data_IF_160027974227
#
_entry.id   IF_160027974227
#
_cell.length_a   1.000
_cell.length_b   1.000
_cell.length_c   1.000
_cell.angle_alpha   90.00
_cell.angle_beta   90.00
_cell.angle_gamma   90.00
#
_symmetry.space_group_name_H-M   'P 1'
#
loop_
_entity.id
_entity.type
_entity.pdbx_description
1 polymer ?
#
# COMPACT_ATOMS: atom_id res chain seq x y z
N UNK A 1 -37.15 9.39 26.64
CA UNK A 1 -36.03 8.33 27.11
C UNK A 1 -36.08 7.00 26.83
N UNK A 2 -35.49 6.54 25.69
CA UNK A 2 -34.13 6.78 24.80
C UNK A 2 -34.08 6.50 23.19
N UNK A 3 -33.52 7.50 22.94
CA UNK A 3 -33.29 7.28 21.07
C UNK A 3 -31.80 7.54 20.77
N UNK A 4 -30.89 6.78 21.55
CA UNK A 4 -29.56 6.32 21.15
C UNK A 4 -29.34 5.59 19.65
N UNK A 5 -28.65 6.39 18.91
CA UNK A 5 -28.91 6.06 17.36
C UNK A 5 -27.69 5.26 17.36
N UNK A 6 -27.32 3.88 17.36
CA UNK A 6 -26.10 3.71 16.76
C UNK A 6 -25.12 4.14 15.59
N UNK A 7 -25.25 5.33 15.45
CA UNK A 7 -25.26 6.31 14.29
C UNK A 7 -24.20 7.42 14.23
N UNK A 8 -22.98 7.43 14.95
CA UNK A 8 -21.63 8.42 15.38
C UNK A 8 -20.62 8.24 15.31
N UNK A 9 -19.89 7.50 14.76
CA UNK A 9 -18.49 6.59 14.77
C UNK A 9 -17.93 7.17 13.20
N UNK A 10 -17.27 8.02 12.52
CA UNK A 10 -17.45 8.24 11.28
C UNK A 10 -16.07 7.09 10.88
N UNK A 11 -15.51 6.54 12.21
CA UNK A 11 -13.52 5.95 12.21
C UNK A 11 -12.73 7.15 11.84
N UNK A 12 -11.56 6.48 11.46
CA UNK A 12 -10.39 7.21 11.61
C UNK A 12 -10.66 8.42 10.03
N UNK A 13 -11.77 7.75 9.30
CA UNK A 13 -11.80 9.10 8.10
C UNK A 13 -14.01 8.56 7.48
N UNK A 14 -14.22 9.58 7.91
CA UNK A 14 -15.82 9.76 7.02
C UNK A 14 -15.72 9.53 5.97
N UNK A 15 -17.18 8.71 5.63
CA UNK A 15 -17.49 9.17 4.03
C UNK A 15 -16.89 10.24 3.27
N UNK A 16 -17.22 11.40 3.38
CA UNK A 16 -16.82 12.93 2.93
C UNK A 16 -15.17 13.25 2.74
N UNK A 17 -14.25 12.18 3.06
CA UNK A 17 -12.99 12.50 2.87
C UNK A 17 -12.42 11.73 1.30
N UNK A 18 -11.29 12.40 0.85
CA UNK A 18 -11.12 11.74 -0.65
C UNK A 18 -10.31 10.61 -0.10
N UNK A 19 -9.91 10.02 1.09
CA UNK A 19 -9.24 8.89 1.42
C UNK A 19 -10.42 7.92 1.40
N UNK A 20 -12.09 7.73 1.57
CA UNK A 20 -12.51 7.25 1.86
C UNK A 20 -12.99 7.07 0.28
N UNK A 21 -13.49 8.17 -0.55
CA UNK A 21 -13.61 8.04 -1.79
C UNK A 21 -13.06 7.67 -2.84
N UNK A 22 -11.30 7.69 -2.66
CA UNK A 22 -10.56 6.53 -3.20
C UNK A 22 -10.78 5.29 -2.95
N UNK A 23 -10.33 4.96 -1.68
CA UNK A 23 -10.34 2.95 -1.39
C UNK A 23 -11.88 2.63 -1.58
N UNK A 24 -12.61 3.28 -1.64
CA UNK A 24 -13.62 2.61 -1.82
C UNK A 24 -13.77 1.58 -3.42
N UNK A 25 -13.57 2.27 -4.33
CA UNK A 25 -13.35 2.08 -5.62
C UNK A 25 -12.41 0.26 -5.65
N UNK A 26 -12.96 -0.56 -6.01
CA UNK A 26 -12.33 -2.24 -6.00
C UNK A 26 -11.29 -2.20 -7.27
N UNK A 27 -11.58 -1.23 -8.38
CA UNK A 27 -10.46 -0.91 -9.28
C UNK A 27 -9.06 -0.43 -8.63
N UNK A 28 -8.61 0.32 -7.52
CA UNK A 28 -8.10 0.94 -7.02
C UNK A 28 -7.16 -0.27 -6.56
N UNK A 29 -7.66 -1.03 -5.95
CA UNK A 29 -6.77 -2.95 -5.31
C UNK A 29 -6.01 -3.52 -6.62
N UNK A 30 -6.43 -3.18 -7.89
CA UNK A 30 -5.48 -3.79 -9.24
C UNK A 30 -4.26 -2.98 -8.80
N UNK A 31 -4.49 -1.72 -8.60
CA UNK A 31 -3.58 -0.58 -8.72
C UNK A 31 -2.20 -1.11 -7.72
N UNK A 32 -2.72 -2.18 -6.28
CA UNK A 32 -1.51 -2.57 -5.30
C UNK A 32 -0.38 -3.53 -5.66
N UNK A 33 -0.60 -3.90 -7.08
CA UNK A 33 -0.12 -4.58 -7.65
C UNK A 33 1.49 -3.77 -8.20
N UNK A 34 0.96 -2.77 -8.53
CA UNK A 34 2.21 -1.51 -8.74
C UNK A 34 3.16 -1.11 -7.89
N UNK A 35 2.04 -1.09 -6.27
CA UNK A 35 2.83 -0.89 -5.17
C UNK A 35 3.50 -1.93 -4.61
N UNK A 36 2.98 -3.16 -4.66
CA UNK A 36 3.75 -4.50 -4.59
C UNK A 36 5.82 -4.45 -5.35
N UNK A 37 5.30 -4.36 -6.12
CA UNK A 37 6.52 -4.70 -7.45
C UNK A 37 7.65 -3.21 -6.90
N UNK A 38 7.44 -2.27 -6.74
CA UNK A 38 8.07 -1.01 -6.13
C UNK A 38 8.69 -1.65 -4.40
N UNK A 39 7.84 -1.93 -3.90
CA UNK A 39 8.06 -2.57 -2.78
C UNK A 39 9.11 -3.62 -2.82
N UNK A 40 9.38 -4.66 -3.87
CA UNK A 40 10.27 -5.47 -4.37
C UNK A 40 11.89 -4.97 -4.31
N UNK A 41 11.61 -3.57 -4.91
CA UNK A 41 12.90 -2.85 -5.81
C UNK A 41 13.65 -2.41 -4.55
N UNK A 42 13.15 -2.29 -3.52
CA UNK A 42 14.38 -2.31 -1.98
C UNK A 42 14.32 -3.35 -2.13
N UNK A 43 15.87 -3.69 -1.43
CA UNK A 43 16.30 -4.68 -1.17
C UNK A 43 16.25 -5.08 0.49
N UNK A 44 16.21 -4.45 1.55
CA UNK A 44 15.68 -4.35 2.57
C UNK A 44 13.83 -5.12 2.85
N UNK A 45 13.59 -4.65 2.30
CA UNK A 45 11.72 -4.68 2.01
C UNK A 45 11.60 -5.54 1.26
N UNK A 46 12.31 -6.27 0.70
CA UNK A 46 12.09 -8.13 -0.35
C UNK A 46 13.16 -8.75 0.58
N UNK A 47 14.09 -8.28 1.27
CA UNK A 47 14.48 -9.82 2.36
C UNK A 47 13.33 -9.92 3.45
N UNK A 48 12.77 -8.62 4.16
CA UNK A 48 11.54 -9.13 4.81
C UNK A 48 10.72 -9.98 4.38
N UNK A 49 10.16 -9.55 3.25
CA UNK A 49 8.98 -9.83 2.87
C UNK A 49 9.29 -11.26 2.08
N UNK A 50 10.61 -11.86 1.77
CA UNK A 50 11.34 -12.75 1.53
C UNK A 50 11.45 -14.37 3.09
N UNK A 51 12.06 -13.44 3.86
CA UNK A 51 11.97 -14.36 5.22
C UNK A 51 11.18 -14.52 6.04
N UNK A 52 9.82 -13.96 6.13
CA UNK A 52 8.65 -13.38 7.10
C UNK A 52 7.51 -13.50 6.50
N UNK A 53 7.35 -13.85 4.95
CA UNK A 53 5.89 -14.00 4.25
C UNK A 53 5.93 -15.67 3.71
N UNK A 54 4.46 -15.66 4.01
CA UNK A 54 4.28 -17.01 2.90
C UNK A 54 3.87 -16.75 1.67
N UNK A 55 4.17 -15.51 0.83
CA UNK A 55 3.52 -15.11 0.00
C UNK A 55 3.74 -16.42 -1.34
N UNK A 56 4.50 -17.05 -1.03
CA UNK A 56 4.84 -18.19 -2.33
C UNK A 56 4.09 -19.69 -2.00
N UNK A 57 2.99 -19.42 -1.08
CA UNK A 57 1.86 -20.59 -0.25
C UNK A 57 0.76 -20.25 -0.23
N UNK A 58 0.47 -19.11 0.72
CA UNK A 58 -0.74 -18.47 1.12
C UNK A 58 -0.92 -16.90 0.16
N UNK A 59 -0.60 -16.87 -0.92
CA UNK A 59 -0.72 -15.54 -1.60
C UNK A 59 -2.48 -14.94 -1.63
N UNK A 60 -2.97 -15.49 -1.47
CA UNK A 60 -4.67 -15.19 -1.55
C UNK A 60 -4.92 -14.93 0.05
N UNK A 61 -4.52 -16.03 1.12
CA UNK A 61 -4.92 -15.31 2.09
C UNK A 61 -4.15 -14.63 2.78
N UNK A 62 -2.85 -14.15 2.33
CA UNK A 62 -2.29 -12.81 2.47
C UNK A 62 -2.66 -11.79 2.21
N UNK A 63 -3.44 -11.45 0.63
CA UNK A 63 -4.18 -10.76 0.16
C UNK A 63 -4.92 -10.37 0.83
N UNK A 64 -5.91 -11.19 1.50
CA UNK A 64 -7.51 -10.89 1.92
C UNK A 64 -7.05 -10.36 3.22
N UNK A 65 -5.82 -10.81 4.00
CA UNK A 65 -5.35 -10.07 5.23
C UNK A 65 -5.12 -8.89 5.54
N UNK A 66 -4.51 -8.52 4.32
CA UNK A 66 -4.07 -7.22 4.11
C UNK A 66 -5.79 -6.40 3.92
N UNK A 67 -6.01 -6.93 2.76
CA UNK A 67 -7.47 -6.00 2.32
C UNK A 67 -8.72 -5.87 3.81
N UNK A 68 -8.74 -6.50 4.77
CA UNK A 68 -9.37 -7.12 5.88
C UNK A 68 -8.97 -6.04 6.59
N UNK A 69 -7.74 -5.76 6.64
CA UNK A 69 -6.82 -4.59 7.72
C UNK A 69 -6.79 -3.20 6.89
N UNK A 70 -6.41 -3.36 5.80
CA UNK A 70 -6.60 -1.78 5.25
C UNK A 70 -8.23 -1.33 4.96
N UNK A 71 -9.02 -2.25 4.97
CA UNK A 71 -10.73 -1.50 4.95
C UNK A 71 -10.94 -1.38 6.16
N UNK A 72 -10.32 -2.05 7.41
CA UNK A 72 -10.95 -1.52 8.85
C UNK A 72 -10.93 -0.55 9.44
N UNK A 73 -9.16 0.01 8.61
CA UNK A 73 -8.73 1.11 8.88
C UNK A 73 -9.40 2.51 8.09
N UNK A 74 -9.79 2.14 7.20
CA UNK A 74 -10.59 3.22 6.03
C UNK A 74 -11.89 3.44 6.42
N UNK A 75 -12.63 2.02 6.85
CA UNK A 75 -14.13 2.26 6.91
C UNK A 75 -14.73 1.37 7.71
N UNK A 76 -13.54 1.22 8.96
CA UNK A 76 -14.14 0.95 10.37
C UNK A 76 -14.82 1.57 11.17
N UNK A 77 -15.33 1.51 12.27
CA UNK A 77 -15.13 2.40 13.51
C UNK A 77 -14.23 2.71 13.97
N UNK A 78 -13.69 3.80 14.79
CA UNK A 78 -12.72 4.42 15.17
C UNK A 78 -11.87 2.73 16.13
N UNK A 79 -12.41 2.14 16.95
CA UNK A 79 -12.16 1.48 17.77
C UNK A 79 -11.74 0.03 17.21
N UNK A 80 -12.22 0.03 15.69
CA UNK A 80 -12.04 -1.23 14.75
C UNK A 80 -10.48 -0.92 14.11
N UNK A 81 -10.48 0.32 13.42
CA UNK A 81 -9.56 0.84 13.23
C UNK A 81 -8.39 0.56 14.09
N UNK A 82 -8.19 1.14 14.80
CA UNK A 82 -7.22 0.86 15.70
C UNK A 82 -6.43 0.29 16.19
N UNK A 83 -7.26 -1.18 16.46
CA UNK A 83 -7.19 -2.65 16.76
C UNK A 83 -6.52 -3.46 15.04
N UNK A 84 -7.09 -2.51 14.19
CA UNK A 84 -6.27 -3.55 12.70
C UNK A 84 -4.76 -2.81 12.98
N UNK A 85 -4.43 -1.16 13.07
CA UNK A 85 -3.71 -0.57 13.38
C UNK A 85 -2.30 -1.37 14.35
N UNK A 86 -2.95 -1.82 15.69
CA UNK A 86 -2.31 -2.42 16.33
C UNK A 86 -1.53 -4.00 16.13
N UNK A 87 -2.57 -4.40 15.55
CA UNK A 87 -2.35 -5.75 14.77
C UNK A 87 -1.28 -5.63 13.74
N UNK A 88 -1.21 -4.63 12.63
CA UNK A 88 -0.30 -4.48 11.99
C UNK A 88 1.31 -4.32 12.38
N UNK A 89 0.65 -3.16 13.49
CA UNK A 89 2.51 -3.10 14.26
C UNK A 89 2.98 -4.14 15.43
N UNK A 90 2.16 -4.81 15.55
CA UNK A 90 2.67 -6.37 16.05
C UNK A 90 3.15 -7.27 15.18
N UNK A 91 2.90 -7.40 13.59
CA UNK A 91 2.99 -7.85 13.16
C UNK A 91 4.84 -7.26 12.26
N UNK A 92 4.73 -6.20 12.42
CA UNK A 92 6.06 -5.47 11.67
C UNK A 92 7.27 -5.83 12.79
N UNK A 93 6.87 -5.97 14.78
CA UNK A 93 7.60 -5.80 15.31
C UNK A 93 8.13 -7.12 15.05
N UNK A 94 7.70 -8.41 14.55
CA UNK A 94 8.23 -9.66 14.23
C UNK A 94 8.80 -9.74 13.08
N UNK A 95 9.26 -8.88 12.27
CA UNK A 95 9.60 -9.14 10.86
C UNK A 95 10.80 -8.19 10.83
N UNK A 96 11.97 -8.81 10.61
CA UNK A 96 13.24 -8.06 11.19
C UNK A 96 14.31 -9.42 11.16
N UNK A 97 15.48 -8.98 10.39
CA UNK A 97 16.61 -9.74 10.12
C UNK A 97 17.78 -8.69 10.01
N UNK A 98 19.08 -9.65 9.37
CA UNK A 98 20.20 -8.64 9.08
C UNK A 98 20.34 -7.42 8.14
N UNK A 99 20.07 -6.06 9.27
CA UNK A 99 20.50 -5.17 8.06
C UNK A 99 18.73 -4.34 7.71
N UNK A 100 17.72 -5.18 8.52
CA UNK A 100 16.27 -4.75 7.91
C UNK A 100 15.22 -4.51 9.13
N UNK A 101 14.63 -4.04 9.38
CA UNK A 101 13.24 -3.91 10.59
C UNK A 101 11.78 -3.27 9.90
N UNK A 102 11.00 -4.52 9.70
CA UNK A 102 10.04 -4.17 9.06
C UNK A 102 9.06 -2.32 10.52
N UNK A 103 9.43 -2.17 11.29
CA UNK A 103 9.70 -0.89 11.92
C UNK A 103 10.49 0.39 11.77
N UNK A 104 11.62 -0.16 10.68
CA UNK A 104 12.57 1.53 10.84
C UNK A 104 11.64 2.02 9.64
N UNK A 105 11.80 3.36 10.24
CA UNK A 105 11.01 4.51 9.72
C UNK A 105 11.02 4.68 8.26
N UNK A 106 12.21 4.43 8.06
CA UNK A 106 12.57 4.92 6.15
C UNK A 106 11.64 4.20 5.10
N UNK A 107 12.20 2.86 5.66
CA UNK A 107 11.30 1.26 5.14
C UNK A 107 9.59 1.42 4.86
N UNK A 108 9.23 2.03 6.35
CA UNK A 108 7.75 2.16 6.38
C UNK A 108 7.52 3.17 5.32
N UNK A 109 8.21 4.70 5.74
CA UNK A 109 8.05 5.49 4.80
C UNK A 109 8.25 5.18 3.18
N UNK A 110 9.15 4.42 2.63
CA UNK A 110 8.96 3.76 1.07
C UNK A 110 7.62 2.96 0.98
N UNK A 111 7.13 1.84 1.78
CA UNK A 111 6.52 1.22 1.55
C UNK A 111 4.91 2.05 1.75
N UNK A 112 4.47 3.20 2.59
CA UNK A 112 3.42 3.99 2.31
C UNK A 112 3.42 4.75 1.16
N UNK A 113 4.56 5.28 0.52
CA UNK A 113 5.12 6.15 -0.50
C UNK A 113 4.03 5.24 -1.83
N UNK A 114 4.76 3.66 -1.68
CA UNK A 114 4.32 2.91 -3.39
C UNK A 114 2.39 3.29 -2.79
N UNK A 115 2.22 2.71 -1.76
CA UNK A 115 0.71 2.44 -1.88
C UNK A 115 0.08 3.83 -1.76
N UNK A 116 0.71 4.68 -1.52
CA UNK A 116 -0.15 6.46 -2.16
C UNK A 116 0.38 6.58 -3.54
N UNK A 117 1.36 6.11 -3.93
CA UNK A 117 1.69 6.51 -5.42
C UNK A 117 0.64 5.91 -6.39
N UNK A 118 0.37 4.46 -6.30
CA UNK A 118 -0.41 3.29 -6.81
C UNK A 118 -2.08 3.46 -6.78
N UNK A 119 -2.27 4.17 -5.37
CA UNK A 119 -4.07 4.43 -5.32
C UNK A 119 -4.20 5.70 -6.03
N UNK A 120 -3.24 6.55 -6.49
CA UNK A 120 -3.54 8.04 -7.00
C UNK A 120 -3.79 7.93 -8.20
N UNK A 121 -2.62 6.97 -8.77
CA UNK A 121 -2.59 6.45 -10.49
C UNK A 121 -3.45 5.74 -10.88
N UNK A 122 -3.82 4.45 -9.97
CA UNK A 122 -4.93 3.69 -10.17
C UNK A 122 -6.19 4.62 -10.35
N UNK A 123 -6.29 5.07 -9.53
CA UNK A 123 -7.96 5.43 -9.20
C UNK A 123 -8.25 6.75 -10.76
N UNK A 124 -7.15 7.40 -11.44
CA UNK A 124 -6.71 8.07 -12.44
C UNK A 124 -7.33 7.56 -13.74
N UNK A 125 -6.25 6.16 -13.47
CA UNK A 125 -6.61 5.18 -15.05
C UNK A 125 -7.35 4.64 -15.03
N UNK A 126 -8.28 4.08 -13.91
CA UNK A 126 -9.69 3.25 -13.51
C UNK A 126 -10.76 3.81 -13.25
N UNK A 127 -10.85 4.41 -12.54
CA UNK A 127 -12.15 5.21 -11.96
C UNK A 127 -12.60 6.23 -12.41
N UNK A 128 -11.72 7.44 -12.12
CA UNK A 128 -11.59 9.31 -12.73
C UNK A 128 -10.83 10.03 -12.54
N UNK A 129 -11.40 11.07 -13.20
CA UNK A 129 -10.36 12.63 -12.54
C UNK A 129 -10.13 12.56 -11.20
N UNK A 130 -8.30 12.84 -10.95
CA UNK A 130 -8.76 13.18 -9.18
C UNK A 130 -7.74 14.39 -9.36
N UNK A 131 -8.37 15.76 -9.10
CA UNK A 131 -7.74 17.13 -9.17
C UNK A 131 -6.03 17.03 -8.34
N UNK A 132 -5.32 17.58 -8.55
CA UNK A 132 -3.72 17.63 -8.16
C UNK A 132 -4.18 18.14 -6.29
N UNK A 133 -5.08 19.15 -5.85
CA UNK A 133 -5.90 19.50 -4.47
C UNK A 133 -6.32 18.18 -4.23
N UNK A 134 -7.46 17.32 -4.48
CA UNK A 134 -7.83 16.20 -3.88
C UNK A 134 -6.61 15.11 -3.89
N UNK A 135 -5.81 15.04 -4.96
CA UNK A 135 -4.77 13.69 -4.76
C UNK A 135 -3.64 14.60 -3.56
N UNK A 136 -3.35 15.95 -3.34
CA UNK A 136 -2.84 16.33 -2.29
C UNK A 136 -3.50 16.14 -0.53
N UNK A 137 -4.79 16.29 -0.84
CA UNK A 137 -5.62 16.09 0.11
C UNK A 137 -5.78 14.47 0.66
N UNK A 138 -5.39 13.63 -0.33
CA UNK A 138 -5.61 12.46 -0.14
C UNK A 138 -4.38 12.02 0.97
N UNK A 139 -3.48 12.44 0.23
CA UNK A 139 -2.02 12.27 0.28
C UNK A 139 -1.57 12.78 2.27
N UNK A 140 -2.40 14.13 2.56
CA UNK A 140 -2.13 14.72 3.85
C UNK A 140 -2.86 13.23 4.78
N UNK A 141 -4.74 12.63 4.18
CA UNK A 141 -5.16 12.17 4.93
C UNK A 141 -4.36 10.62 5.45
N UNK A 142 -3.75 10.14 4.16
CA UNK A 142 -2.48 8.96 4.72
C UNK A 142 -1.80 9.07 5.20
N UNK A 143 -1.21 10.13 5.70
CA UNK A 143 0.25 10.44 5.94
C UNK A 143 -1.04 9.96 7.88
N UNK A 144 -1.92 10.64 8.64
CA UNK A 144 -2.51 9.81 9.81
C UNK A 144 -2.19 8.33 10.03
N UNK A 145 -2.39 7.69 8.29
CA UNK A 145 -2.31 6.14 8.98
C UNK A 145 -1.02 5.90 9.17
N UNK A 146 -0.47 6.69 8.30
CA UNK A 146 1.32 6.03 8.58
C UNK A 146 2.30 6.22 10.02
N UNK A 147 1.69 7.48 10.30
CA UNK A 147 1.94 8.11 11.84
C UNK A 147 1.63 6.71 12.79
N UNK A 148 -0.27 6.69 12.73
CA UNK A 148 -0.52 5.63 13.53
C UNK A 148 0.71 4.28 13.13
N UNK A 149 1.10 3.87 12.16
CA UNK A 149 2.10 2.55 11.82
C UNK A 149 3.45 2.78 12.09
N UNK A 150 3.80 3.90 12.77
CA UNK A 150 5.23 4.17 13.24
C UNK A 150 5.73 5.14 12.54
N UNK A 151 5.79 5.69 11.29
CA UNK A 151 6.26 6.48 10.71
C UNK A 151 6.17 7.83 11.33
N UNK A 152 7.19 9.03 11.62
CA UNK A 152 7.72 9.84 12.29
C UNK A 152 7.28 11.04 11.56
N UNK A 153 6.37 12.19 11.63
CA UNK A 153 5.67 12.80 10.76
C UNK A 153 6.60 13.61 10.21
N UNK A 154 7.77 14.05 10.60
CA UNK A 154 8.53 15.19 10.75
C UNK A 154 10.25 14.33 9.25
N UNK A 155 9.61 13.12 8.64
CA UNK A 155 9.88 12.52 7.58
C UNK A 155 9.25 12.25 6.23
N UNK A 156 8.11 12.95 6.95
CA UNK A 156 6.95 12.75 5.44
C UNK A 156 7.58 14.13 4.46
N UNK A 157 7.27 14.08 3.16
CA UNK A 157 7.22 14.70 2.64
C UNK A 157 6.29 16.00 2.97
N UNK A 158 6.02 17.48 2.62
CA UNK A 158 5.17 18.23 2.84
C UNK A 158 3.95 18.26 2.26
N UNK A 159 4.45 18.04 1.06
CA UNK A 159 3.33 18.36 0.08
C UNK A 159 3.29 17.26 -1.26
N UNK A 160 2.23 16.96 -2.18
CA UNK A 160 2.03 16.36 -3.46
C UNK A 160 3.59 16.51 -4.03
N UNK A 161 4.23 17.72 -4.63
CA UNK A 161 5.36 18.16 -5.30
C UNK A 161 6.41 17.58 -4.70
N UNK A 162 6.56 17.70 -3.00
CA UNK A 162 7.75 16.97 -2.59
C UNK A 162 7.30 15.36 -2.09
N UNK A 163 6.57 14.77 -2.01
CA UNK A 163 6.39 13.74 -2.39
C UNK A 163 6.68 12.93 -3.83
N UNK A 164 6.37 13.64 -4.61
CA UNK A 164 6.54 12.76 -5.95
C UNK A 164 8.84 13.11 -6.43
N UNK A 165 9.25 14.44 -5.62
CA UNK A 165 10.52 14.26 -5.53
C UNK A 165 10.92 13.26 -4.97
N UNK A 166 10.60 13.13 -3.58
CA UNK A 166 11.23 12.10 -2.85
C UNK A 166 10.99 10.17 -3.39
N UNK A 167 9.67 10.49 -4.16
CA UNK A 167 9.89 8.71 -5.54
C UNK A 167 10.98 8.80 -5.84
N UNK A 168 11.78 10.42 -6.69
CA UNK A 168 12.01 10.37 -7.77
C UNK A 168 13.23 10.14 -7.34
N UNK A 169 13.85 10.75 -6.10
CA UNK A 169 15.05 10.84 -5.88
C UNK A 169 15.72 9.09 -4.70
N UNK A 170 14.08 8.56 -4.61
CA UNK A 170 14.69 6.87 -4.44
C UNK A 170 15.28 5.91 -5.79
N UNK A 171 14.02 6.64 -6.59
CA UNK A 171 14.26 5.50 -7.88
C UNK A 171 16.14 6.09 -8.29
N UNK A 172 16.35 7.41 -8.72
CA UNK A 172 17.51 8.10 -8.91
C UNK A 172 18.72 7.46 -8.34
N UNK A 173 18.96 7.17 -6.29
CA UNK A 173 19.55 7.08 -5.63
C UNK A 173 20.36 5.61 -5.82
N UNK A 174 19.27 4.91 -6.71
CA UNK A 174 19.44 3.42 -6.92
C UNK A 174 19.36 2.68 -5.18
N UNK A 175 18.68 3.07 -4.72
CA UNK A 175 18.41 2.53 -3.22
C UNK A 175 17.07 1.37 -3.88
N UNK A 176 16.43 1.46 -4.52
CA UNK A 176 15.52 0.30 -5.02
C UNK A 176 16.28 0.21 -6.09
N UNK A 177 16.61 -1.58 -6.79
CA UNK A 177 16.73 -1.53 -7.84
C UNK A 177 15.98 -3.00 -8.25
N UNK A 178 15.98 -3.23 -9.62
CA UNK A 178 15.29 -4.20 -9.95
C UNK A 178 15.95 -5.06 -10.47
N UNK A 179 16.69 -6.05 -9.22
CA UNK A 179 17.29 -7.31 -9.33
C UNK A 179 17.10 -8.08 -9.77
N UNK A 180 17.40 -9.44 -9.69
CA UNK A 180 17.57 -10.88 -10.20
C UNK A 180 15.87 -11.39 -8.96
N UNK A 181 16.17 -10.96 -7.81
CA UNK A 181 15.16 -11.33 -6.83
C UNK A 181 13.86 -10.25 -6.78
N UNK A 182 13.86 -9.13 -7.22
CA UNK A 182 12.60 -8.65 -7.70
C UNK A 182 11.93 -8.82 -8.60
N UNK A 183 12.39 -9.81 -9.43
CA UNK A 183 11.96 -9.82 -10.79
C UNK A 183 11.07 -11.42 -10.65
N UNK A 184 11.93 -11.84 -9.70
CA UNK A 184 11.01 -13.01 -9.32
C UNK A 184 10.63 -12.95 -8.44
N UNK A 185 10.40 -12.72 -7.52
CA UNK A 185 8.81 -12.45 -6.99
C UNK A 185 8.18 -11.33 -7.50
N UNK A 186 8.69 -10.72 -8.57
CA UNK A 186 7.38 -9.59 -9.53
C UNK A 186 6.39 -10.84 -10.45
N UNK A 187 7.31 -11.66 -10.64
CA UNK A 187 6.46 -13.17 -11.57
C UNK A 187 5.24 -13.79 -10.33
N UNK A 188 5.98 -13.89 -9.01
CA UNK A 188 4.80 -14.51 -8.14
C UNK A 188 3.39 -14.02 -8.30
N UNK A 189 3.53 -12.75 -8.27
CA UNK A 189 2.24 -11.21 -7.97
C UNK A 189 1.89 -11.04 -9.73
N UNK A 190 2.56 -11.14 -10.98
CA UNK A 190 1.91 -10.93 -12.13
C UNK A 190 1.32 -12.32 -12.70
N UNK A 191 1.77 -13.07 -12.53
CA UNK A 191 1.63 -14.85 -12.98
C UNK A 191 1.21 -15.97 -12.15
N UNK A 192 0.29 -15.35 -10.70
CA UNK A 192 0.58 -16.54 -10.43
C UNK A 192 -0.33 -17.94 -10.21
N UNK A 193 0.52 -19.00 -9.76
CA UNK A 193 0.07 -20.36 -10.15
C UNK A 193 -1.11 -20.84 -9.48
N UNK A 194 -2.40 -20.73 -10.02
CA UNK A 194 -3.44 -22.02 -9.50
C UNK A 194 -3.67 -22.35 -10.05
N UNK A 195 -3.84 -23.91 -9.74
CA UNK A 195 -4.29 -25.14 -10.51
C UNK A 195 -5.95 -24.67 -11.20
N UNK A 196 -5.57 -25.58 -12.51
CA UNK A 196 -6.01 -24.84 -13.44
C UNK A 196 -6.97 -23.71 -14.43
N UNK A 197 -5.78 -22.66 -13.74
CA UNK A 197 -5.97 -21.41 -14.04
C UNK A 197 -4.76 -21.01 -15.31
N UNK A 198 -4.67 -20.88 -16.93
CA UNK A 198 -3.53 -20.53 -17.52
C UNK A 198 -2.69 -19.39 -17.11
N UNK A 199 -1.60 -19.29 -16.97
CA UNK A 199 -1.10 -17.88 -16.51
C UNK A 199 -1.53 -16.73 -17.33
N UNK A 200 -1.62 -16.77 -18.84
CA UNK A 200 -2.04 -15.55 -19.74
C UNK A 200 -3.37 -15.29 -18.96
N UNK A 201 -4.30 -15.19 -18.25
CA UNK A 201 -5.00 -15.24 -17.27
C UNK A 201 -5.26 -14.06 -16.90
N UNK A 202 -3.71 -14.06 -16.32
CA UNK A 202 -3.16 -12.73 -15.64
C UNK A 202 -2.29 -11.71 -16.60
N UNK A 203 -2.57 -11.76 -18.40
CA UNK A 203 -2.03 -11.24 -18.49
C UNK A 203 -2.96 -9.37 -18.71
N UNK A 204 -4.02 -9.12 -18.60
CA UNK A 204 -4.62 -7.47 -18.00
C UNK A 204 -4.14 -7.53 -17.19
N UNK A 205 -3.46 -8.17 -15.70
CA UNK A 205 -3.48 -7.51 -14.87
C UNK A 205 -1.79 -7.13 -14.66
N UNK A 206 -1.16 -7.59 -15.49
CA UNK A 206 0.18 -7.54 -16.28
C UNK A 206 0.11 -5.92 -16.70
N UNK A 207 -0.56 -5.67 -17.83
CA UNK A 207 -0.60 -4.96 -18.66
C UNK A 207 -0.82 -3.30 -17.24
N UNK A 208 -2.20 -3.33 -17.10
CA UNK A 208 -2.52 -2.54 -15.74
C UNK A 208 -1.10 -2.13 -14.78
N UNK A 209 -0.33 -2.85 -14.39
CA UNK A 209 0.61 -2.60 -13.42
C UNK A 209 1.66 -2.36 -14.04
N UNK A 210 1.79 -2.83 -15.56
CA UNK A 210 3.11 -1.69 -16.46
C UNK A 210 2.79 -0.37 -16.76
N UNK A 211 1.50 -0.35 -16.93
CA UNK A 211 0.88 1.04 -16.99
C UNK A 211 1.06 2.10 -15.71
N UNK A 212 1.18 1.60 -14.91
CA UNK A 212 1.00 2.22 -13.70
C UNK A 212 2.10 2.38 -13.01
N UNK A 213 3.71 1.74 -13.37
CA UNK A 213 5.12 2.04 -12.54
C UNK A 213 5.34 3.44 -13.32
N UNK A 214 6.23 3.81 -12.31
CA UNK A 214 6.98 4.95 -13.00
C UNK A 214 7.62 4.78 -14.03
N UNK A 215 7.75 5.69 -15.20
CA UNK A 215 8.60 5.78 -16.07
C UNK A 215 10.09 5.11 -16.12
N UNK A 216 10.56 4.11 -17.14
CA UNK A 216 12.28 3.94 -16.22
C UNK A 216 13.42 4.96 -16.76
#
# INVERSE_FOLDING_TARGET
MASGSLNEDPGLFGPHSILWRVNRESAVTLAGTCAILMQFAHPKVAAGVREHSRYQVDAVGRLRRTLDLTLAIVFGPRPAALEAVRAINARHRSVRGPGYSATDPELLLWVHATLVFSAIRGYRALVGPLSDAEADQYYQDTKEIGVLLGIPREIYPKRMDAFEAYLQGMIDSREVAVGSEARRMADLVLRPSFRGVPRLAFAPLSVITAGLLPPA
#
